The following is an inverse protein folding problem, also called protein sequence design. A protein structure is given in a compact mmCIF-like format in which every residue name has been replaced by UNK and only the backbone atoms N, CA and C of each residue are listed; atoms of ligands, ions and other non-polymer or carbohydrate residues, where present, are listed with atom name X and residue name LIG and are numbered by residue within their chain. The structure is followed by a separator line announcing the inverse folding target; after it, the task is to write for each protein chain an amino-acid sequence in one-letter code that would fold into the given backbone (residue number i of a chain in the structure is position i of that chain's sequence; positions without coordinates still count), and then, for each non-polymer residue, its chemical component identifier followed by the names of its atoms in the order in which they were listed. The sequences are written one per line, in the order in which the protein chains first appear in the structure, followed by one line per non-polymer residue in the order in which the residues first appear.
data_IF_764726365421
#
_entry.id   IF_764726365421
#
_cell.length_a   1.000
_cell.length_b   1.000
_cell.length_c   1.000
_cell.angle_alpha   90.00
_cell.angle_beta   90.00
_cell.angle_gamma   90.00
#
_symmetry.space_group_name_H-M   'P 1'
#
loop_
_entity.id
_entity.type
_entity.pdbx_description
1 polymer ?
#
# COMPACT_ATOMS: atom_id res chain seq x y z
N UNK A 1 -24.56 5.62 -8.08
CA UNK A 1 -24.20 5.73 -9.10
C UNK A 1 -22.55 6.27 -8.88
N UNK A 2 -21.92 5.55 -9.48
CA UNK A 2 -20.34 6.20 -9.60
C UNK A 2 -20.18 7.50 -10.65
N UNK A 3 -19.68 7.94 -10.13
CA UNK A 3 -19.46 9.67 -10.46
C UNK A 3 -18.60 9.87 -11.94
N UNK A 4 -18.05 8.87 -12.18
CA UNK A 4 -16.71 8.67 -13.33
C UNK A 4 -17.28 7.40 -14.42
N UNK A 5 -17.35 7.96 -15.64
CA UNK A 5 -17.36 6.92 -16.60
C UNK A 5 -16.69 5.55 -16.49
N UNK A 6 -16.40 4.92 -17.05
CA UNK A 6 -15.73 3.50 -17.16
C UNK A 6 -14.66 3.66 -17.98
N UNK A 7 -14.81 4.82 -19.40
CA UNK A 7 -13.08 4.91 -19.47
C UNK A 7 -12.51 5.88 -18.61
N UNK A 8 -13.38 7.15 -18.54
CA UNK A 8 -11.99 7.55 -16.95
C UNK A 8 -11.61 7.33 -15.67
N UNK A 9 -12.77 5.66 -15.48
CA UNK A 9 -12.15 5.01 -14.50
C UNK A 9 -10.94 4.31 -14.62
N UNK A 10 -10.71 3.54 -15.92
CA UNK A 10 -10.46 2.77 -16.64
C UNK A 10 -8.24 3.50 -16.67
N UNK A 11 -8.61 4.76 -16.83
CA UNK A 11 -7.90 5.86 -17.38
C UNK A 11 -6.50 5.73 -15.79
N UNK A 12 -7.88 6.34 -15.20
CA UNK A 12 -7.71 6.77 -13.74
C UNK A 12 -6.74 5.08 -12.75
N UNK A 13 -7.93 4.07 -13.18
CA UNK A 13 -6.88 2.97 -12.71
C UNK A 13 -5.36 2.36 -13.27
N UNK A 14 -5.20 2.71 -14.36
CA UNK A 14 -4.10 2.39 -15.12
C UNK A 14 -3.32 3.37 -14.67
N UNK A 15 -2.95 4.59 -14.31
CA UNK A 15 -2.28 5.51 -13.37
C UNK A 15 -1.81 4.88 -11.99
N UNK A 16 -2.63 4.12 -11.42
CA UNK A 16 -2.16 3.33 -10.00
C UNK A 16 -1.01 2.78 -10.26
N UNK A 17 -0.04 3.18 -9.74
CA UNK A 17 1.22 2.15 -9.78
C UNK A 17 1.25 1.64 -8.63
N UNK A 18 1.83 0.12 -8.61
CA UNK A 18 2.13 -0.46 -7.75
C UNK A 18 3.64 -0.48 -6.75
N UNK A 19 4.15 0.38 -7.34
CA UNK A 19 5.72 1.10 -6.65
C UNK A 19 6.04 2.13 -7.37
N UNK A 20 6.46 3.65 -6.17
CA UNK A 20 7.38 4.72 -6.31
C UNK A 20 5.76 5.86 -6.83
N UNK A 21 5.08 5.30 -5.42
CA UNK A 21 3.84 5.52 -5.24
C UNK A 21 4.60 7.19 -4.80
N UNK A 22 3.66 8.43 -4.65
CA UNK A 22 3.84 9.48 -4.18
C UNK A 22 4.08 9.53 -2.55
N UNK A 23 3.21 8.14 -1.78
CA UNK A 23 3.77 8.91 -0.52
C UNK A 23 5.06 7.58 0.23
N UNK A 24 5.08 6.70 -0.74
CA UNK A 24 6.59 5.74 -1.12
C UNK A 24 7.55 6.72 -1.27
N UNK A 25 7.86 7.69 -2.32
CA UNK A 25 8.97 8.37 -2.38
C UNK A 25 9.06 9.51 -1.79
N UNK A 26 8.19 10.54 -1.16
CA UNK A 26 7.75 11.01 0.00
C UNK A 26 9.01 10.50 1.53
N UNK A 27 8.02 9.06 1.80
CA UNK A 27 8.95 8.52 2.90
C UNK A 27 10.36 8.52 2.52
N UNK A 28 10.98 8.01 1.16
CA UNK A 28 11.85 7.35 0.95
C UNK A 28 13.27 9.10 0.61
N UNK A 29 12.16 10.28 0.54
CA UNK A 29 12.80 11.31 0.55
C UNK A 29 13.11 11.98 2.26
N UNK A 30 12.48 12.22 3.03
CA UNK A 30 12.27 11.96 4.51
C UNK A 30 13.73 11.16 5.05
N UNK A 31 13.55 9.93 4.81
CA UNK A 31 14.29 8.99 5.33
C UNK A 31 16.25 9.00 4.78
N UNK A 32 15.99 9.45 3.41
CA UNK A 32 17.34 9.71 3.00
C UNK A 32 17.99 11.63 3.58
N UNK A 33 16.97 12.51 3.63
CA UNK A 33 17.42 13.70 4.06
C UNK A 33 17.75 13.81 5.85
N UNK A 34 17.83 12.13 6.54
CA UNK A 34 17.98 12.28 7.53
C UNK A 34 18.77 11.56 7.68
N UNK A 35 19.41 11.09 6.68
CA UNK A 35 20.91 10.34 7.36
C UNK A 35 20.75 8.71 6.93
N UNK A 36 19.50 8.35 6.44
CA UNK A 36 19.27 7.25 6.81
C UNK A 36 19.84 6.25 5.62
N UNK A 37 20.28 4.84 5.60
CA UNK A 37 20.55 4.13 4.20
C UNK A 37 19.62 3.68 4.38
N UNK A 38 18.62 2.69 3.22
CA UNK A 38 17.99 1.90 3.82
C UNK A 38 18.21 1.17 2.05
N UNK A 39 17.76 -0.23 2.19
CA UNK A 39 17.16 -1.17 0.61
C UNK A 39 15.60 -0.63 0.13
N UNK A 40 15.43 -1.13 -1.08
CA UNK A 40 13.76 -1.07 -1.48
C UNK A 40 13.89 -2.35 -1.79
N UNK A 41 12.44 -3.33 -1.45
CA UNK A 41 11.55 -4.04 -2.42
C UNK A 41 12.56 -5.37 -2.04
N UNK A 42 12.95 -5.18 -0.90
CA UNK A 42 13.73 -6.69 -0.15
C UNK A 42 12.68 -7.71 -0.51
N UNK A 43 12.32 -8.69 -2.00
CA UNK A 43 11.67 -10.27 -1.82
C UNK A 43 12.45 -11.38 -0.93
N UNK A 44 13.18 -10.96 0.23
CA UNK A 44 13.05 -11.76 1.24
C UNK A 44 12.54 -11.90 2.24
N UNK A 45 11.78 -10.61 2.34
CA UNK A 45 11.38 -10.84 4.03
C UNK A 45 9.23 -11.01 3.18
N UNK A 46 8.94 -11.41 4.23
CA UNK A 46 7.66 -11.77 3.99
C UNK A 46 7.06 -10.33 3.84
N UNK A 47 5.83 -10.46 3.04
CA UNK A 47 5.23 -8.64 2.71
C UNK A 47 6.00 -8.31 1.80
N UNK A 48 7.02 -8.12 1.50
CA UNK A 48 7.55 -7.70 0.28
C UNK A 48 7.37 -5.93 0.72
N UNK A 49 8.80 -5.44 2.15
CA UNK A 49 8.73 -4.41 2.44
C UNK A 49 9.10 -3.71 1.96
N UNK A 50 8.24 -2.18 1.89
CA UNK A 50 9.18 -0.78 0.35
C UNK A 50 10.24 -0.50 1.13
N UNK A 51 10.72 -0.32 2.02
CA UNK A 51 12.03 -0.08 2.71
C UNK A 51 12.17 -0.53 3.82
N UNK A 52 14.04 -1.05 3.64
CA UNK A 52 14.54 -2.26 4.53
C UNK A 52 15.59 -1.45 5.29
N UNK A 53 16.03 -1.30 6.64
CA UNK A 53 16.91 -0.77 7.44
C UNK A 53 17.86 -2.00 7.66
N UNK A 54 18.48 -2.76 7.14
CA UNK A 54 19.24 -3.75 7.33
C UNK A 54 19.99 -3.75 8.47
N UNK A 55 21.07 -2.40 9.07
CA UNK A 55 21.77 -2.15 9.81
C UNK A 55 20.88 -1.46 11.42
N UNK A 56 19.75 -1.18 11.36
CA UNK A 56 18.33 -1.52 12.04
C UNK A 56 17.51 -2.67 12.77
N UNK A 57 17.65 -3.50 12.03
CA UNK A 57 16.68 -4.41 11.81
C UNK A 57 15.11 -4.05 11.91
N UNK A 58 14.91 -3.07 11.08
CA UNK A 58 13.36 -2.62 11.03
C UNK A 58 12.92 -2.56 9.63
N UNK A 59 12.23 -2.51 9.41
CA UNK A 59 11.35 -2.57 8.49
C UNK A 59 9.79 -1.55 8.14
N UNK A 60 9.97 -0.92 6.96
CA UNK A 60 8.66 0.14 7.28
C UNK A 60 7.94 -0.20 5.56
N UNK A 61 6.45 -0.49 5.71
CA UNK A 61 5.55 -0.79 4.96
C UNK A 61 4.85 0.80 4.28
N UNK A 62 4.60 0.92 3.39
CA UNK A 62 3.83 2.43 3.32
C UNK A 62 2.52 2.08 2.06
N UNK A 63 1.47 1.74 3.42
CA UNK A 63 0.04 1.32 2.76
C UNK A 63 -0.64 2.14 2.22
N UNK A 64 -1.23 2.21 1.01
CA UNK A 64 -2.40 3.16 0.83
C UNK A 64 -3.83 3.00 1.74
N UNK A 65 -4.71 3.93 2.02
CA UNK A 65 -5.69 3.72 2.94
C UNK A 65 -6.57 3.00 2.23
N UNK A 66 -6.78 3.17 0.69
CA UNK A 66 -7.54 2.47 0.16
C UNK A 66 -7.52 1.07 0.12
N UNK A 67 -6.32 0.71 -0.12
CA UNK A 67 -6.20 -0.32 -0.36
C UNK A 67 -5.92 -1.45 0.89
N UNK A 68 -5.80 -1.25 2.42
CA UNK A 68 -5.27 -1.55 3.08
C UNK A 68 -6.36 -1.72 4.07
N UNK A 69 -7.31 -0.47 4.19
CA UNK A 69 -8.53 -0.54 4.88
C UNK A 69 -8.34 -0.21 6.58
N UNK A 70 -7.07 0.63 6.58
CA UNK A 70 -7.27 1.28 8.05
C UNK A 70 -8.05 1.58 8.74
N UNK A 71 -8.28 0.60 9.67
CA UNK A 71 -9.45 1.34 11.01
C UNK A 71 -9.35 2.76 11.39
N UNK A 72 -11.04 2.84 10.99
CA UNK A 72 -11.29 4.63 11.24
C UNK A 72 -10.92 5.47 10.60
N UNK A 73 -10.37 5.19 9.15
CA UNK A 73 -9.77 5.95 8.46
C UNK A 73 -11.04 6.38 6.97
N UNK A 74 -11.66 8.09 6.93
CA UNK A 74 -12.53 8.61 6.08
C UNK A 74 -12.19 8.31 4.42
N UNK A 75 -11.10 8.42 4.34
CA UNK A 75 -10.33 7.53 3.14
C UNK A 75 -10.54 6.32 2.28
N UNK A 76 -11.07 5.35 3.58
CA UNK A 76 -11.21 3.63 3.14
C UNK A 76 -12.72 3.75 2.54
N UNK A 77 -12.92 4.86 1.68
CA UNK A 77 -14.42 4.85 1.17
C UNK A 77 -14.31 2.98 0.19
N UNK A 78 -15.46 2.48 0.59
CA UNK A 78 -15.90 1.51 -0.15
C UNK A 78 -16.03 2.25 -1.36
N UNK A 79 -16.03 1.62 -3.18
CA UNK A 79 -16.19 1.87 -4.15
C UNK A 79 -17.92 1.25 -4.57
N UNK A 80 -18.98 2.74 -4.69
CA UNK A 80 -20.40 2.36 -4.99
C UNK A 80 -20.69 1.52 -5.70
N UNK A 81 -19.71 0.89 -6.58
CA UNK A 81 -19.57 -0.05 -8.20
C UNK A 81 -18.91 -0.92 -7.74
N UNK A 82 -19.24 -2.15 -8.57
CA UNK A 82 -18.73 -3.47 -8.53
C UNK A 82 -18.02 -3.90 -7.18
N UNK A 83 -19.39 -3.53 -6.41
CA UNK A 83 -19.22 -4.27 -5.10
C UNK A 83 -18.13 -5.90 -5.02
N UNK A 84 -19.15 -6.97 -5.66
CA UNK A 84 -18.78 -8.50 -5.80
C UNK A 84 -17.05 -8.71 -5.89
N UNK A 85 -16.16 -7.06 -6.73
CA UNK A 85 -14.83 -7.42 -7.49
C UNK A 85 -14.28 -6.87 -5.89
N UNK A 86 -14.49 -5.71 -5.52
CA UNK A 86 -13.80 -4.69 -4.46
C UNK A 86 -14.10 -5.54 -3.15
N UNK A 87 -15.26 -6.13 -2.79
CA UNK A 87 -15.09 -6.48 -1.67
C UNK A 87 -13.89 -7.57 -1.15
N UNK A 88 -14.30 -9.07 -2.15
CA UNK A 88 -13.36 -9.57 -1.92
C UNK A 88 -11.87 -9.45 -1.89
N UNK A 89 -11.94 -8.40 -2.98
CA UNK A 89 -10.03 -7.89 -3.20
C UNK A 89 -9.39 -7.77 -2.41
N UNK A 90 -10.29 -6.40 -1.30
CA UNK A 90 -9.89 -5.32 -0.53
C UNK A 90 -9.55 -6.30 0.88
N UNK A 91 -10.75 -7.40 0.97
CA UNK A 91 -10.41 -8.04 2.26
C UNK A 91 -9.50 -9.09 2.30
N UNK A 92 -8.73 -9.54 1.08
CA UNK A 92 -8.14 -10.40 0.66
C UNK A 92 -6.60 -9.52 0.88
N UNK A 93 -6.63 -8.29 0.31
CA UNK A 93 -5.38 -7.34 0.75
C UNK A 93 -5.27 -7.42 2.69
N UNK A 94 -6.32 -7.03 2.86
CA UNK A 94 -6.33 -6.98 5.06
C UNK A 94 -5.97 -8.05 5.14
N UNK A 95 -6.08 -9.38 4.78
CA UNK A 95 -5.29 -10.58 5.67
C UNK A 95 -4.53 -10.59 4.83
N UNK A 96 -3.64 -10.64 3.82
CA UNK A 96 -2.31 -11.01 3.60
C UNK A 96 -1.56 -9.49 4.35
N UNK A 97 -2.37 -8.56 4.87
CA UNK A 97 -1.43 -7.13 5.58
C UNK A 97 -1.39 -8.32 7.25
N UNK A 98 -2.75 -8.47 7.42
CA UNK A 98 -2.55 -9.12 9.30
C UNK A 98 -1.44 -10.72 8.75
N UNK A 99 -1.39 -11.37 8.03
CA UNK A 99 -0.45 -13.03 8.48
C UNK A 99 0.76 -11.49 8.42
N UNK A 100 1.19 -11.09 7.38
CA UNK A 100 2.55 -10.17 7.65
C UNK A 100 3.11 -10.06 8.77
N UNK A 101 1.83 -8.90 9.14
CA UNK A 101 2.66 -8.65 10.33
C UNK A 101 2.52 -9.70 11.92
N UNK A 102 2.09 -10.57 11.37
CA UNK A 102 1.74 -11.72 12.42
C UNK A 102 2.88 -12.27 12.28
N UNK A 103 3.89 -12.62 11.22
CA UNK A 103 4.99 -12.98 10.54
C UNK A 103 6.73 -12.16 11.37
N UNK A 104 6.03 -11.02 11.71
CA UNK A 104 7.25 -10.14 11.84
C UNK A 104 7.54 -10.02 13.49
N UNK A 105 6.47 -10.24 14.16
CA UNK A 105 6.60 -10.71 15.73
C UNK A 105 7.41 -11.40 16.27
#
# INVERSE_FOLDING_TARGET
MDSLSPEERSERMSRVRNKDTKPELVVRRLVHSLGYRYRLHSGRLPGRPDIVFAGRKKVVFVHGCFWHRHRGCALCRMPKSRLDFWAPKLEGNRRRDINTTAQQS
#
